data_IF_729467584212
#
_entry.id   IF_729467584212
#
_cell.length_a   1.000
_cell.length_b   1.000
_cell.length_c   1.000
_cell.angle_alpha   90.00
_cell.angle_beta   90.00
_cell.angle_gamma   90.00
#
_symmetry.space_group_name_H-M   'P 1'
#
loop_
_entity.id
_entity.type
_entity.pdbx_description
1 polymer ?
#
# COMPACT_ATOMS: atom_id res chain seq x y z
N UNK A 1 -2.83 -1.37 -8.99
CA UNK A 1 -4.23 -0.88 -9.32
C UNK A 1 -5.26 -1.38 -8.42
N UNK A 2 -5.96 -0.49 -7.76
CA UNK A 2 -6.58 -0.70 -6.30
C UNK A 2 -8.07 -0.75 -6.88
N UNK A 3 -8.97 -1.67 -6.94
CA UNK A 3 -10.03 -2.11 -7.95
C UNK A 3 -11.21 -1.27 -7.29
N UNK A 4 -10.86 0.17 -7.21
CA UNK A 4 -12.32 0.84 -7.41
C UNK A 4 -12.53 1.38 -8.69
N UNK A 5 -13.64 2.19 -8.40
CA UNK A 5 -13.96 3.84 -10.01
C UNK A 5 -14.28 2.82 -10.90
N UNK A 6 -13.58 2.07 -11.86
CA UNK A 6 -13.93 1.13 -13.06
C UNK A 6 -13.91 -0.17 -12.74
N UNK A 7 -15.19 -0.25 -14.08
CA UNK A 7 -16.13 -1.56 -14.03
C UNK A 7 -15.46 -2.65 -14.25
N UNK A 8 -14.16 -2.62 -14.87
CA UNK A 8 -13.01 -3.86 -15.31
C UNK A 8 -11.64 -2.87 -14.55
N UNK A 9 -11.17 -4.62 -14.92
CA UNK A 9 -9.72 -4.53 -14.32
C UNK A 9 -8.59 -3.97 -15.65
N UNK A 10 -7.54 -3.39 -14.98
CA UNK A 10 -7.00 -2.83 -15.67
C UNK A 10 -6.16 -3.49 -16.85
N UNK A 11 -5.68 -3.00 -18.14
CA UNK A 11 -5.33 -3.75 -19.18
C UNK A 11 -3.75 -4.31 -19.16
N UNK A 12 -3.29 -5.39 -19.74
CA UNK A 12 -2.10 -6.34 -18.99
C UNK A 12 -1.32 -5.24 -18.95
N UNK A 13 -1.28 -4.33 -20.11
CA UNK A 13 0.15 -3.03 -20.47
C UNK A 13 0.38 -1.99 -19.46
N UNK A 14 -1.29 -1.91 -19.07
CA UNK A 14 -1.24 -1.53 -17.56
C UNK A 14 -1.26 -1.51 -16.43
N UNK A 15 -1.06 -3.12 -15.68
CA UNK A 15 -0.35 -3.95 -14.61
C UNK A 15 1.48 -4.32 -15.39
N UNK A 16 1.60 -4.04 -16.01
CA UNK A 16 3.01 -4.45 -16.16
C UNK A 16 3.69 -2.71 -15.89
N UNK A 17 3.77 -1.76 -16.42
CA UNK A 17 3.62 -0.83 -15.98
C UNK A 17 3.75 -0.26 -14.16
N UNK A 18 2.79 -0.37 -14.13
CA UNK A 18 2.38 -0.07 -12.69
C UNK A 18 2.62 -0.82 -11.94
N UNK A 19 3.76 -1.85 -11.76
CA UNK A 19 4.52 -3.05 -11.35
C UNK A 19 5.85 -2.81 -10.41
N UNK A 20 5.22 -1.90 -9.63
CA UNK A 20 6.65 -1.69 -7.87
C UNK A 20 7.56 -2.49 -7.20
N UNK A 21 6.92 -4.30 -7.42
CA UNK A 21 7.15 -4.82 -6.23
C UNK A 21 8.91 -5.43 -6.53
N UNK A 22 9.46 -5.33 -7.52
CA UNK A 22 10.69 -6.10 -7.91
C UNK A 22 11.78 -4.72 -6.89
N UNK A 23 11.21 -3.37 -7.34
CA UNK A 23 12.39 -2.23 -6.49
C UNK A 23 11.47 -2.36 -5.21
N UNK A 24 10.14 -1.94 -4.61
CA UNK A 24 9.84 -1.75 -3.78
C UNK A 24 10.24 -2.39 -3.01
N UNK A 25 10.50 -3.57 -3.40
CA UNK A 25 10.82 -4.89 -2.23
C UNK A 25 11.93 -4.67 -0.79
N UNK A 26 12.84 -3.63 -1.58
CA UNK A 26 14.01 -2.93 -0.77
C UNK A 26 13.62 -2.16 0.25
N UNK A 27 12.57 -2.00 0.61
CA UNK A 27 11.72 -0.76 1.44
C UNK A 27 10.86 -1.21 2.91
N UNK A 28 10.98 -2.71 2.42
CA UNK A 28 10.16 -3.38 3.45
C UNK A 28 10.37 -3.19 4.80
N UNK A 29 11.38 -3.15 5.51
CA UNK A 29 11.79 -2.39 6.61
C UNK A 29 11.18 -1.27 7.14
N UNK A 30 11.19 -0.09 5.67
CA UNK A 30 10.30 0.98 6.17
C UNK A 30 8.91 1.35 6.32
N UNK A 31 8.21 0.32 5.69
CA UNK A 31 6.95 -0.04 5.71
C UNK A 31 6.41 -0.42 6.34
N UNK A 32 7.20 -1.46 7.64
CA UNK A 32 6.70 -2.38 8.79
C UNK A 32 7.10 -0.96 9.78
N UNK A 33 8.08 -0.41 9.94
CA UNK A 33 8.42 0.63 10.99
C UNK A 33 7.21 1.70 11.11
N UNK A 34 6.80 2.12 9.43
CA UNK A 34 5.92 3.13 9.20
C UNK A 34 4.40 2.74 10.06
N UNK A 35 3.84 1.55 9.23
CA UNK A 35 2.49 1.46 9.78
C UNK A 35 2.76 0.90 11.18
N UNK A 36 3.82 0.10 12.00
CA UNK A 36 3.64 0.34 13.59
C UNK A 36 3.57 2.09 14.22
N UNK A 37 4.22 2.39 13.70
CA UNK A 37 4.32 3.83 14.43
C UNK A 37 2.99 4.48 13.99
N UNK A 38 2.40 4.65 12.55
CA UNK A 38 1.10 4.52 12.20
C UNK A 38 0.09 4.58 13.37
N UNK A 39 -0.24 2.74 13.57
CA UNK A 39 -1.57 2.24 14.51
C UNK A 39 -0.73 2.64 15.72
N UNK A 40 -0.04 2.60 16.44
CA UNK A 40 0.75 3.47 17.25
C UNK A 40 -0.75 5.02 17.98
N UNK A 41 -0.26 5.34 16.41
CA UNK A 41 -0.90 6.78 16.58
C UNK A 41 -2.03 6.80 16.60
N UNK A 42 -2.90 6.00 15.72
CA UNK A 42 -4.15 5.61 15.38
C UNK A 42 -4.89 5.40 16.74
N UNK A 43 -4.07 4.38 17.30
CA UNK A 43 -4.51 4.39 19.00
C UNK A 43 -4.66 5.38 19.89
N UNK A 44 -3.35 5.96 19.94
CA UNK A 44 -3.51 7.52 20.98
C UNK A 44 -4.66 8.57 20.16
N UNK A 45 -5.15 8.54 19.19
CA UNK A 45 -6.07 9.20 18.65
C UNK A 45 -7.66 8.54 18.82
N UNK A 46 -7.37 7.20 19.47
CA UNK A 46 -8.67 6.73 19.35
C UNK A 46 -9.38 5.94 18.31
N UNK A 47 -9.24 6.13 17.15
CA UNK A 47 -9.38 5.69 16.09
C UNK A 47 -9.32 4.23 15.69
N UNK A 48 -8.40 3.53 16.55
CA UNK A 48 -8.56 1.67 16.83
C UNK A 48 -7.64 1.57 18.58
N UNK A 49 -8.27 0.50 18.90
CA UNK A 49 -8.21 0.32 20.38
C UNK A 49 -7.26 -0.87 20.33
#
# INVERSE_FOLDING_TARGET
MWGGRFAEGPAAVMREINASIPFDKRLWQQDIAGSKAHVAMLGKQGIVS
#
